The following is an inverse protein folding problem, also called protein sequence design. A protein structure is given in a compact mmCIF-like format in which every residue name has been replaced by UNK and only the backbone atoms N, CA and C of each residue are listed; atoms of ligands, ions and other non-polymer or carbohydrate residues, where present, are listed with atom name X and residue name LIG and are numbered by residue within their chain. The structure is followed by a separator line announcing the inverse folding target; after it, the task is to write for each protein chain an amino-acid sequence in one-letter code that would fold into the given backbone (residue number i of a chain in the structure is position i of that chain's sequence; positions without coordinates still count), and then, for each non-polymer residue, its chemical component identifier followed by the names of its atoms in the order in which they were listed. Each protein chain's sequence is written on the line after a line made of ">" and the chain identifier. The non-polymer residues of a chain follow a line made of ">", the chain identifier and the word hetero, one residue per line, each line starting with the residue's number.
data_IF_918760489672
#
_entry.id   IF_918760489672
#
_cell.length_a   1.000
_cell.length_b   1.000
_cell.length_c   1.000
_cell.angle_alpha   90.00
_cell.angle_beta   90.00
_cell.angle_gamma   90.00
#
_symmetry.space_group_name_H-M   'P 1'
#
loop_
_entity.id
_entity.type
_entity.pdbx_description
1 polymer ?
#
# COMPACT_ATOMS: atom_id res chain seq x y z
N UNK A 1 -25.83 33.61 29.17
CA UNK A 1 -25.09 32.35 29.37
C UNK A 1 -23.56 32.25 29.23
N UNK A 2 -23.26 31.88 30.33
CA UNK A 2 -21.44 31.73 30.75
C UNK A 2 -20.77 30.75 30.04
N UNK A 3 -19.12 30.91 29.59
CA UNK A 3 -18.38 29.44 28.90
C UNK A 3 -18.87 28.67 29.36
N UNK A 4 -18.03 29.19 30.93
CA UNK A 4 -17.63 28.10 31.99
C UNK A 4 -18.96 26.87 32.47
N UNK A 5 -20.09 27.25 32.74
CA UNK A 5 -21.46 26.76 33.10
C UNK A 5 -21.67 25.57 32.14
N UNK A 6 -21.32 25.80 30.70
CA UNK A 6 -21.46 24.99 29.55
C UNK A 6 -20.57 24.03 28.95
N UNK A 7 -19.44 24.35 29.39
CA UNK A 7 -18.17 23.80 29.28
C UNK A 7 -17.49 22.66 30.30
N UNK A 8 -18.11 23.10 31.60
CA UNK A 8 -17.85 21.82 32.19
C UNK A 8 -18.92 20.67 32.38
N UNK A 9 -19.91 20.75 31.04
CA UNK A 9 -21.11 19.97 30.88
C UNK A 9 -19.48 18.95 29.48
N UNK A 10 -19.10 19.82 28.64
CA UNK A 10 -18.82 19.34 27.37
C UNK A 10 -17.53 18.41 27.81
N UNK A 11 -16.63 18.99 28.47
CA UNK A 11 -15.29 18.75 29.06
C UNK A 11 -15.28 17.41 29.12
N UNK A 12 -15.65 16.37 30.64
CA UNK A 12 -15.64 15.59 31.14
C UNK A 12 -15.56 14.22 29.05
N UNK A 13 -16.78 14.71 28.45
CA UNK A 13 -16.81 14.02 27.66
C UNK A 13 -15.50 13.95 26.45
N UNK A 14 -14.88 15.00 26.38
CA UNK A 14 -13.71 15.24 25.47
C UNK A 14 -13.18 14.85 25.87
N UNK A 15 -12.42 14.31 27.50
CA UNK A 15 -11.65 13.93 28.36
C UNK A 15 -11.86 12.06 27.60
N UNK A 16 -13.12 11.90 28.17
CA UNK A 16 -13.16 10.36 28.13
C UNK A 16 -13.23 10.24 26.56
N UNK A 17 -13.31 10.69 25.53
CA UNK A 17 -12.90 10.33 24.24
C UNK A 17 -11.58 10.27 23.97
N UNK A 18 -10.68 11.50 24.28
CA UNK A 18 -9.12 11.55 24.00
C UNK A 18 -8.55 10.75 24.73
N UNK A 19 -8.76 9.88 25.99
CA UNK A 19 -8.44 9.14 26.60
C UNK A 19 -9.26 7.51 26.27
N UNK A 20 -9.69 7.44 25.59
CA UNK A 20 -10.60 5.91 24.67
C UNK A 20 -11.13 5.39 26.12
N UNK A 21 -12.30 6.26 26.98
CA UNK A 21 -13.18 5.46 28.29
C UNK A 21 -14.48 5.91 27.01
N UNK A 22 -15.28 5.01 28.07
CA UNK A 22 -16.86 4.23 27.46
C UNK A 22 -17.47 6.27 27.58
N UNK A 23 -18.10 6.48 26.68
CA UNK A 23 -18.81 7.70 25.93
C UNK A 23 -20.24 6.70 25.69
N UNK A 24 -20.99 6.91 25.71
CA UNK A 24 -22.75 7.30 25.97
C UNK A 24 -23.69 7.77 24.27
N UNK A 25 -24.08 7.12 23.84
CA UNK A 25 -24.91 7.42 22.60
C UNK A 25 -25.26 9.00 22.53
N UNK A 26 -26.18 9.12 24.33
CA UNK A 26 -26.48 10.25 24.29
C UNK A 26 -25.31 11.24 25.00
N UNK A 27 -24.26 11.21 26.14
CA UNK A 27 -23.09 12.06 26.04
C UNK A 27 -22.43 12.37 24.73
N UNK A 28 -22.58 11.30 23.70
CA UNK A 28 -22.57 12.32 22.22
C UNK A 28 -22.48 12.92 21.49
N UNK A 29 -23.87 12.94 22.11
CA UNK A 29 -25.21 14.17 21.26
C UNK A 29 -25.29 15.20 22.17
N UNK A 30 -25.17 14.98 23.32
CA UNK A 30 -25.07 15.93 24.14
C UNK A 30 -23.31 16.78 24.28
N UNK A 31 -22.65 16.42 23.62
CA UNK A 31 -20.95 17.24 23.38
C UNK A 31 -21.41 18.14 22.36
N UNK A 32 -22.49 17.63 21.26
CA UNK A 32 -22.77 18.40 20.18
C UNK A 32 -23.71 19.45 20.25
N UNK A 33 -24.54 19.06 21.65
CA UNK A 33 -25.29 20.64 21.70
C UNK A 33 -24.64 21.56 22.58
N UNK A 34 -24.09 20.89 23.21
CA UNK A 34 -22.80 21.63 24.16
C UNK A 34 -21.75 22.76 23.29
N UNK A 35 -21.60 22.16 22.52
CA UNK A 35 -20.24 22.72 21.38
C UNK A 35 -21.02 23.54 20.63
N UNK A 36 -22.45 22.99 19.96
CA UNK A 36 -23.60 24.15 19.36
C UNK A 36 -23.84 25.09 19.74
N UNK A 37 -24.25 25.46 21.19
CA UNK A 37 -24.78 26.15 21.92
C UNK A 37 -23.68 27.25 22.18
N UNK A 38 -22.39 26.77 22.71
CA UNK A 38 -20.97 27.45 22.94
C UNK A 38 -20.63 28.29 21.54
N UNK A 39 -20.42 27.87 20.53
CA UNK A 39 -20.24 28.64 19.23
C UNK A 39 -21.23 29.14 18.83
N UNK A 40 -22.62 29.15 19.28
CA UNK A 40 -23.58 30.13 18.41
C UNK A 40 -23.47 31.47 19.35
N UNK A 41 -23.79 31.09 20.89
CA UNK A 41 -24.17 31.98 21.50
C UNK A 41 -22.97 32.89 22.42
N UNK A 42 -21.67 32.55 22.11
CA UNK A 42 -20.88 33.09 22.73
C UNK A 42 -19.73 33.88 21.81
N UNK A 43 -19.42 34.81 22.10
CA UNK A 43 -18.37 35.77 20.87
C UNK A 43 -17.17 34.86 20.69
N UNK A 44 -16.80 34.59 21.43
CA UNK A 44 -15.05 34.14 21.75
C UNK A 44 -15.03 33.04 22.21
N UNK A 45 -16.78 32.11 21.96
CA UNK A 45 -16.75 30.37 22.30
C UNK A 45 -15.42 29.87 21.55
N UNK A 46 -16.16 29.84 20.20
CA UNK A 46 -14.80 29.08 19.73
C UNK A 46 -13.19 28.89 19.61
N UNK A 47 -12.97 30.10 20.20
CA UNK A 47 -11.33 30.65 20.10
C UNK A 47 -11.25 29.92 21.60
N UNK A 48 -12.35 29.99 22.30
CA UNK A 48 -11.72 29.52 24.05
C UNK A 48 -11.65 27.75 23.88
N UNK A 49 -12.68 27.46 22.98
CA UNK A 49 -12.51 25.89 23.01
C UNK A 49 -11.42 25.02 22.15
N UNK A 50 -10.97 25.71 21.15
CA UNK A 50 -9.76 25.66 20.46
C UNK A 50 -8.91 25.61 21.56
N UNK A 51 -8.28 27.02 22.34
CA UNK A 51 -7.58 26.98 22.96
C UNK A 51 -7.55 25.90 24.36
N UNK A 52 -8.93 25.46 24.77
CA UNK A 52 -8.36 24.45 25.81
C UNK A 52 -8.25 22.69 25.14
N UNK A 53 -8.89 22.90 23.92
CA UNK A 53 -8.66 21.50 23.25
C UNK A 53 -7.21 21.04 22.71
N UNK A 54 -5.82 22.55 22.50
CA UNK A 54 -5.24 22.54 22.42
C UNK A 54 -4.08 22.22 23.55
N UNK A 55 -4.45 22.66 24.44
CA UNK A 55 -3.49 22.52 25.57
C UNK A 55 -3.94 20.74 26.54
N UNK A 56 -5.75 20.08 26.30
CA UNK A 56 -5.86 18.86 26.39
C UNK A 56 -5.25 17.79 25.60
N UNK A 57 -4.92 17.97 24.37
CA UNK A 57 -4.46 17.30 23.11
C UNK A 57 -3.08 17.31 23.46
N UNK A 58 -2.07 18.73 23.53
CA UNK A 58 -0.41 19.02 24.49
C UNK A 58 -0.53 17.80 25.42
N UNK A 59 -0.94 17.86 26.68
CA UNK A 59 -0.98 16.81 27.04
C UNK A 59 -0.94 15.72 27.40
N UNK A 60 -2.07 15.63 26.66
CA UNK A 60 -2.37 13.36 26.27
C UNK A 60 -1.07 13.14 25.25
N UNK A 61 -0.84 13.92 24.28
CA UNK A 61 0.60 13.46 23.73
C UNK A 61 1.49 13.75 24.64
N UNK A 62 1.85 14.25 25.56
CA UNK A 62 2.95 14.47 26.25
C UNK A 62 2.94 13.19 27.45
N UNK A 63 1.82 12.94 27.84
CA UNK A 63 1.63 12.18 28.21
C UNK A 63 1.96 9.83 28.03
N UNK A 64 1.50 10.28 26.71
CA UNK A 64 1.78 9.21 25.39
C UNK A 64 3.15 8.98 25.19
N UNK A 65 4.07 10.38 25.18
CA UNK A 65 5.48 9.99 24.55
C UNK A 65 6.03 9.33 26.11
N UNK A 66 5.70 10.15 27.18
CA UNK A 66 6.68 9.44 28.43
C UNK A 66 6.19 7.93 28.74
N UNK A 67 4.97 7.53 28.23
CA UNK A 67 4.94 5.64 28.32
C UNK A 67 5.71 5.34 27.01
N UNK A 68 5.97 6.06 25.73
CA UNK A 68 6.28 5.26 24.94
C UNK A 68 8.47 5.35 25.43
N UNK A 69 8.59 6.25 26.03
CA UNK A 69 10.33 6.73 26.19
C UNK A 69 10.54 5.88 27.31
N UNK A 70 9.59 5.09 28.31
CA UNK A 70 9.40 4.62 29.70
C UNK A 70 10.36 3.00 29.37
N UNK A 71 10.08 2.47 28.05
CA UNK A 71 10.47 1.39 27.41
C UNK A 71 11.75 1.21 26.91
N UNK A 72 12.72 0.97 27.15
CA UNK A 72 14.35 1.03 26.85
C UNK A 72 14.75 0.11 25.66
N UNK A 73 13.41 -1.06 25.84
CA UNK A 73 14.10 -2.09 24.37
C UNK A 73 13.75 -1.70 23.00
N UNK A 74 14.26 -1.70 21.81
CA UNK A 74 13.71 -1.52 20.57
C UNK A 74 12.65 -2.27 20.15
N UNK A 75 12.64 -3.39 20.60
CA UNK A 75 11.18 -4.42 20.53
C UNK A 75 10.20 -3.84 21.14
N UNK A 76 10.52 -3.16 22.47
CA UNK A 76 9.71 -2.81 23.47
C UNK A 76 8.95 -1.23 23.10
N UNK A 77 9.79 -0.43 22.36
CA UNK A 77 9.30 0.77 21.73
C UNK A 77 8.36 0.85 20.72
N UNK A 78 8.95 -0.52 19.53
CA UNK A 78 8.26 -0.58 18.39
C UNK A 78 6.46 -0.82 19.16
N UNK A 79 6.20 -1.63 19.88
CA UNK A 79 5.38 -2.05 20.42
C UNK A 79 4.11 -1.04 21.14
N UNK A 80 5.51 -0.52 21.96
CA UNK A 80 4.82 0.54 22.37
C UNK A 80 4.07 1.85 21.89
N UNK A 81 4.80 2.06 20.99
CA UNK A 81 4.59 2.85 19.95
C UNK A 81 2.97 2.63 19.26
N UNK A 82 2.84 1.46 18.64
CA UNK A 82 2.07 0.90 17.74
C UNK A 82 0.64 0.76 18.37
N UNK A 83 0.77 0.74 20.13
CA UNK A 83 -0.41 0.68 20.69
C UNK A 83 -0.50 1.76 20.90
N UNK A 84 0.07 2.66 21.61
CA UNK A 84 -0.25 4.15 21.78
C UNK A 84 -0.75 5.05 20.22
N UNK A 85 -0.23 5.17 19.12
CA UNK A 85 -0.56 4.96 17.88
C UNK A 85 -1.95 4.85 17.63
N UNK A 86 -2.13 3.84 17.48
CA UNK A 86 -3.79 3.33 17.20
C UNK A 86 -4.42 3.49 18.23
N UNK A 87 -4.27 3.70 19.91
CA UNK A 87 -5.47 4.32 20.26
C UNK A 87 -5.32 5.96 20.06
N UNK A 88 -4.41 6.50 19.97
CA UNK A 88 -4.44 8.27 19.41
C UNK A 88 -5.16 8.10 17.95
N UNK A 89 -4.77 7.83 16.95
CA UNK A 89 -4.89 7.93 15.89
C UNK A 89 -6.74 7.88 15.82
N UNK A 90 -7.32 6.90 16.53
CA UNK A 90 -8.61 6.22 16.62
C UNK A 90 -9.30 7.83 17.04
N UNK A 91 -8.81 8.13 17.66
CA UNK A 91 -9.18 9.12 18.54
C UNK A 91 -9.26 10.60 17.31
N UNK A 92 -8.20 10.90 16.74
CA UNK A 92 -8.24 11.79 15.52
C UNK A 92 -9.34 11.98 14.92
N UNK A 93 -9.48 10.38 14.75
CA UNK A 93 -10.75 10.66 13.54
C UNK A 93 -12.22 10.25 14.16
N UNK A 94 -12.20 10.87 15.83
CA UNK A 94 -13.88 10.54 16.17
C UNK A 94 -13.72 11.96 17.14
N UNK A 95 -12.61 12.54 17.76
CA UNK A 95 -12.74 13.89 18.60
C UNK A 95 -13.14 14.56 17.87
N UNK A 96 -13.09 14.86 16.50
CA UNK A 96 -13.00 16.03 15.77
C UNK A 96 -14.38 16.37 15.13
N UNK A 97 -15.43 15.44 15.51
CA UNK A 97 -16.25 15.22 14.89
C UNK A 97 -17.67 16.13 15.33
N UNK A 98 -17.52 16.70 16.99
CA UNK A 98 -18.28 17.62 17.14
C UNK A 98 -18.16 19.25 17.05
N UNK A 99 -16.58 19.25 16.64
CA UNK A 99 -15.69 20.38 16.47
C UNK A 99 -16.00 20.76 14.92
N UNK A 100 -16.72 20.39 14.39
CA UNK A 100 -16.40 20.32 13.00
C UNK A 100 -16.87 22.65 12.22
N UNK A 101 -18.04 22.71 13.35
CA UNK A 101 -18.43 23.92 13.16
C UNK A 101 -17.31 25.18 13.93
N UNK A 102 -16.46 24.52 14.72
CA UNK A 102 -15.43 25.55 15.04
C UNK A 102 -14.87 25.68 13.81
N UNK A 103 -14.17 24.59 13.25
CA UNK A 103 -13.34 24.98 11.79
C UNK A 103 -13.59 25.52 11.22
N UNK A 104 -14.71 25.58 10.86
CA UNK A 104 -15.64 26.90 9.76
C UNK A 104 -15.67 28.42 9.95
N UNK A 105 -15.98 28.57 11.43
CA UNK A 105 -16.20 29.87 12.30
C UNK A 105 -14.39 30.83 12.38
N UNK A 106 -13.44 29.84 12.15
CA UNK A 106 -12.42 30.56 12.60
C UNK A 106 -11.79 32.04 11.45
N UNK A 107 -12.88 31.98 10.66
CA UNK A 107 -12.38 33.09 9.31
C UNK A 107 -13.43 33.96 9.19
N UNK A 108 -13.84 34.99 9.59
CA UNK A 108 -14.51 35.99 8.85
C UNK A 108 -13.66 36.65 7.83
N UNK A 109 -13.68 36.34 6.32
CA UNK A 109 -13.53 36.76 4.86
C UNK A 109 -12.58 37.93 5.66
N UNK A 110 -10.95 37.60 5.52
CA UNK A 110 -9.77 38.24 5.07
C UNK A 110 -9.15 38.20 3.98
N UNK A 111 -9.79 38.58 2.61
CA UNK A 111 -8.72 38.49 1.38
C UNK A 111 -7.39 38.96 1.46
N UNK A 112 -6.44 38.47 1.52
CA UNK A 112 -5.29 38.59 0.92
C UNK A 112 -3.91 37.40 1.50
N UNK A 113 -3.58 36.65 0.75
CA UNK A 113 -2.31 35.65 0.21
C UNK A 113 -1.41 35.25 0.85
N UNK A 114 -1.29 33.91 0.67
CA UNK A 114 -0.90 32.66 1.68
C UNK A 114 -2.31 31.87 2.00
N UNK A 115 -2.93 30.57 1.34
CA UNK A 115 -3.60 30.04 1.94
C UNK A 115 -2.89 29.18 3.46
N UNK A 116 -3.65 29.50 4.22
CA UNK A 116 -3.50 29.47 5.02
C UNK A 116 -4.24 28.17 5.54
N UNK A 117 -3.48 27.09 4.86
CA UNK A 117 -4.55 25.71 4.79
C UNK A 117 -5.56 25.61 6.29
N UNK A 118 -6.42 25.59 6.11
CA UNK A 118 -7.64 25.44 7.88
C UNK A 118 -7.18 24.42 8.35
N UNK A 119 -6.39 25.17 9.79
CA UNK A 119 -6.15 24.04 11.09
C UNK A 119 -7.24 23.21 11.43
N UNK A 120 -7.93 22.20 10.54
CA UNK A 120 -8.95 21.44 11.53
C UNK A 120 -8.29 21.25 12.72
N UNK A 121 -9.11 20.52 14.03
CA UNK A 121 -8.99 19.72 15.46
C UNK A 121 -7.80 18.51 15.10
N UNK A 122 -8.66 17.94 13.78
CA UNK A 122 -7.66 16.71 13.34
C UNK A 122 -6.28 17.08 12.99
N UNK A 123 -5.86 18.13 12.34
CA UNK A 123 -4.67 18.55 11.72
C UNK A 123 -3.85 18.92 12.99
N UNK A 124 -4.77 19.74 14.01
CA UNK A 124 -3.62 19.85 15.19
C UNK A 124 -3.24 18.36 16.04
N UNK A 125 -4.17 17.77 16.09
CA UNK A 125 -4.00 16.66 16.93
C UNK A 125 -2.64 15.72 16.09
N UNK A 126 -2.73 15.70 14.84
CA UNK A 126 -1.92 14.71 13.99
C UNK A 126 -0.80 15.85 14.13
N UNK A 127 -0.60 17.24 14.05
CA UNK A 127 0.68 17.91 14.08
C UNK A 127 1.46 17.91 15.75
N UNK A 128 0.85 17.81 16.86
CA UNK A 128 1.42 17.42 17.94
C UNK A 128 1.73 16.25 18.29
N UNK A 129 1.11 14.98 17.87
CA UNK A 129 1.63 14.01 17.87
C UNK A 129 3.34 13.63 17.12
N UNK A 130 2.90 14.28 15.65
CA UNK A 130 4.28 14.24 15.20
C UNK A 130 5.43 15.07 15.68
N UNK A 131 5.37 16.42 16.25
CA UNK A 131 6.33 17.29 16.73
C UNK A 131 6.82 16.38 18.05
N UNK A 132 5.99 15.74 18.59
CA UNK A 132 6.58 15.86 19.60
C UNK A 132 6.78 14.08 19.97
N UNK A 133 6.52 13.06 19.33
CA UNK A 133 6.64 11.61 19.48
C UNK A 133 7.53 11.22 17.91
N UNK A 134 6.85 11.43 16.77
CA UNK A 134 7.29 10.77 15.31
C UNK A 134 8.52 11.31 14.98
N UNK A 135 8.58 12.48 14.83
CA UNK A 135 9.84 12.55 14.52
C UNK A 135 10.99 12.37 15.02
N UNK A 136 11.06 12.42 16.60
CA UNK A 136 12.23 11.72 17.15
C UNK A 136 12.28 10.60 17.20
N UNK A 137 11.75 9.30 16.36
CA UNK A 137 11.77 8.04 16.64
C UNK A 137 11.12 7.12 15.43
N UNK A 138 11.17 7.94 14.34
CA UNK A 138 10.97 7.71 12.66
C UNK A 138 11.79 6.81 12.23
N UNK A 139 12.94 7.24 12.59
CA UNK A 139 13.73 6.47 11.91
C UNK A 139 14.09 5.01 12.42
N UNK A 140 14.50 4.85 13.82
CA UNK A 140 13.96 3.74 14.43
C UNK A 140 13.43 2.82 14.10
N UNK A 141 11.80 3.68 14.48
CA UNK A 141 10.46 2.32 13.73
C UNK A 141 11.06 2.09 12.37
N UNK A 142 11.35 2.84 11.66
CA UNK A 142 11.96 2.78 9.86
C UNK A 142 12.22 1.30 9.76
N UNK A 143 13.76 1.12 10.82
CA UNK A 143 14.45 0.15 10.77
C UNK A 143 14.14 -1.31 11.27
N UNK A 144 13.22 -1.05 12.26
CA UNK A 144 12.70 -2.16 13.01
C UNK A 144 11.12 -2.38 12.01
N UNK A 145 10.50 -2.25 11.34
CA UNK A 145 9.70 -2.47 10.36
C UNK A 145 10.51 -2.94 8.96
N UNK A 146 11.63 -2.55 8.74
CA UNK A 146 12.00 -3.33 7.56
C UNK A 146 12.90 -4.46 7.96
N UNK A 147 13.46 -4.14 9.09
CA UNK A 147 13.89 -5.82 9.62
C UNK A 147 12.66 -7.07 10.03
N UNK A 148 11.55 -6.26 10.43
CA UNK A 148 10.29 -7.42 10.67
C UNK A 148 9.81 -7.80 9.08
N UNK A 149 9.80 -7.04 7.75
CA UNK A 149 9.90 -7.28 6.84
C UNK A 149 11.07 -8.28 6.26
N UNK A 150 11.94 -8.16 6.46
CA UNK A 150 12.86 -9.36 6.05
C UNK A 150 13.12 -10.36 7.20
N UNK A 151 12.37 -10.85 8.02
CA UNK A 151 11.95 -11.51 9.03
C UNK A 151 10.67 -12.24 8.24
N UNK A 152 9.90 -12.01 8.04
CA UNK A 152 8.83 -12.31 7.29
C UNK A 152 9.04 -12.91 5.92
N UNK A 153 10.21 -12.49 5.17
CA UNK A 153 10.66 -13.18 3.81
C UNK A 153 11.34 -14.11 4.45
N UNK A 154 11.88 -14.29 5.45
CA UNK A 154 12.98 -15.46 5.80
C UNK A 154 12.09 -16.84 6.43
N UNK A 155 10.70 -16.24 6.38
CA UNK A 155 9.73 -17.13 6.74
C UNK A 155 8.98 -17.12 7.95
N UNK A 156 9.70 -16.20 8.81
CA UNK A 156 9.14 -15.99 10.25
C UNK A 156 7.75 -15.58 10.49
N UNK A 157 6.77 -15.61 11.40
CA UNK A 157 5.36 -15.08 11.43
C UNK A 157 5.99 -13.68 12.22
N UNK A 158 5.48 -12.64 11.90
CA UNK A 158 5.50 -11.26 12.27
C UNK A 158 4.14 -11.14 12.47
N UNK A 159 4.05 -10.13 13.40
CA UNK A 159 2.60 -8.91 13.73
C UNK A 159 2.75 -7.75 12.61
N UNK A 160 2.18 -7.99 11.48
CA UNK A 160 2.18 -7.19 10.58
C UNK A 160 1.45 -5.78 11.19
N UNK A 161 0.85 -5.57 11.85
CA UNK A 161 0.11 -4.47 12.35
C UNK A 161 1.22 -3.32 12.57
N UNK A 162 2.26 -4.13 13.09
CA UNK A 162 3.86 -3.13 13.23
C UNK A 162 3.88 -2.42 12.12
N UNK A 163 4.29 -3.00 11.10
CA UNK A 163 4.25 -2.53 9.44
C UNK A 163 3.30 -1.50 9.32
N UNK A 164 2.15 -1.70 9.55
CA UNK A 164 0.86 -0.95 8.91
C UNK A 164 0.91 0.07 9.80
N UNK A 165 1.02 0.26 10.63
CA UNK A 165 1.14 1.24 12.12
C UNK A 165 2.08 2.54 11.51
N UNK A 166 3.48 2.05 11.31
CA UNK A 166 4.28 2.82 11.04
C UNK A 166 4.49 3.44 9.72
N UNK A 167 3.67 2.63 8.72
CA UNK A 167 3.34 3.16 7.39
C UNK A 167 2.35 4.03 7.49
N UNK A 168 1.38 3.96 7.96
CA UNK A 168 0.34 4.98 8.27
C UNK A 168 0.52 6.45 9.40
N UNK A 169 1.65 5.91 9.65
CA UNK A 169 2.15 6.96 10.53
C UNK A 169 3.02 7.78 9.42
N UNK A 170 3.78 7.26 8.62
CA UNK A 170 4.14 8.24 7.54
C UNK A 170 3.73 9.03 6.64
N UNK A 171 2.32 8.40 6.36
CA UNK A 171 1.29 8.71 5.79
C UNK A 171 0.61 10.12 6.42
N UNK A 172 -0.48 9.55 7.41
CA UNK A 172 -1.53 10.80 8.48
C UNK A 172 -0.60 11.81 8.69
N UNK A 173 0.70 11.99 9.55
CA UNK A 173 1.56 13.34 9.77
C UNK A 173 1.84 13.81 9.08
N UNK A 174 2.24 13.69 7.57
CA UNK A 174 2.75 14.14 6.44
C UNK A 174 1.25 14.92 5.85
N UNK A 175 0.03 14.71 5.87
CA UNK A 175 -1.22 15.26 5.16
C UNK A 175 -1.54 17.00 5.32
N UNK A 176 -0.91 17.74 5.89
CA UNK A 176 -0.87 19.11 5.86
C UNK A 176 0.46 19.46 4.95
N UNK A 177 1.29 18.45 4.16
CA UNK A 177 2.15 19.24 3.05
C UNK A 177 1.85 19.55 1.97
N UNK A 178 0.38 20.11 2.10
CA UNK A 178 0.07 20.39 0.80
C UNK A 178 -0.30 19.69 -0.45
N UNK A 179 0.17 19.89 -1.71
CA UNK A 179 -0.02 19.08 -2.78
C UNK A 179 0.93 17.70 -2.83
N UNK A 180 1.98 17.59 -1.62
CA UNK A 180 2.32 16.16 -1.96
C UNK A 180 2.75 15.51 -0.42
N UNK A 181 1.32 15.30 -0.17
CA UNK A 181 0.96 14.42 1.27
C UNK A 181 1.91 13.49 0.77
N UNK A 182 2.62 12.78 0.43
CA UNK A 182 3.13 11.42 0.47
C UNK A 182 4.31 11.49 0.06
N UNK A 183 4.57 13.20 -0.09
CA UNK A 183 6.42 12.81 -0.32
C UNK A 183 7.61 12.75 0.58
N UNK A 184 7.29 12.73 2.42
CA UNK A 184 8.03 12.12 3.34
C UNK A 184 7.91 10.66 3.55
N UNK A 185 7.28 10.06 3.27
CA UNK A 185 6.88 8.71 3.09
C UNK A 185 7.40 8.03 1.85
N UNK A 186 7.14 8.79 0.53
CA UNK A 186 8.04 8.25 -0.58
C UNK A 186 9.41 8.32 -0.53
N UNK A 187 10.26 9.43 0.13
CA UNK A 187 11.31 9.38 0.08
C UNK A 187 12.29 8.82 1.44
N UNK A 188 11.36 8.09 2.61
CA UNK A 188 12.08 7.63 3.78
C UNK A 188 11.60 6.16 3.28
N UNK A 189 10.08 5.91 3.90
CA UNK A 189 9.60 4.37 3.56
C UNK A 189 9.78 3.43 2.60
N UNK A 190 8.95 3.79 1.86
CA UNK A 190 8.16 3.98 0.25
C UNK A 190 10.05 3.41 -0.45
N UNK A 191 11.36 4.31 -0.56
CA UNK A 191 12.51 4.16 -1.29
C UNK A 191 13.31 3.25 -0.39
N UNK A 192 13.11 2.82 0.92
CA UNK A 192 14.20 2.02 1.81
C UNK A 192 13.15 0.51 1.43
N UNK A 193 12.05 0.23 1.87
CA UNK A 193 11.34 -0.76 1.28
C UNK A 193 11.80 -1.15 0.09
N UNK A 194 11.38 -0.53 -0.95
CA UNK A 194 11.91 -1.17 -2.22
C UNK A 194 13.35 -1.18 -2.48
N UNK A 195 14.37 -0.52 -1.91
CA UNK A 195 15.84 -0.95 -1.85
C UNK A 195 16.17 -2.23 -1.41
N UNK A 196 15.43 -2.24 -0.11
CA UNK A 196 15.84 -3.48 0.75
C UNK A 196 15.26 -4.86 0.03
N UNK A 197 14.17 -4.55 -0.50
CA UNK A 197 13.71 -5.65 -1.75
C UNK A 197 14.73 -6.20 -2.97
N UNK A 198 15.57 -5.19 -3.25
CA UNK A 198 16.59 -5.06 -4.21
C UNK A 198 17.33 -6.25 -4.07
N UNK A 199 17.96 -5.26 -2.94
CA UNK A 199 19.36 -5.90 -2.05
C UNK A 199 19.44 -7.18 -1.68
N UNK A 200 17.98 -7.59 -0.92
CA UNK A 200 17.62 -8.92 -0.48
C UNK A 200 17.56 -10.15 -1.78
N UNK A 201 17.14 -9.89 -2.58
CA UNK A 201 17.32 -11.05 -3.87
C UNK A 201 18.31 -11.04 -4.73
N UNK A 202 19.04 -9.64 -4.47
CA UNK A 202 20.46 -9.64 -5.37
C UNK A 202 21.36 -10.72 -4.98
N UNK A 203 21.07 -10.82 -2.73
CA UNK A 203 22.21 -11.69 -2.46
C UNK A 203 21.98 -12.57 -2.64
N UNK A 204 20.39 -13.33 -2.76
CA UNK A 204 20.67 -14.39 -2.34
C UNK A 204 20.29 -15.45 -3.69
N UNK A 205 19.55 -15.16 -5.11
CA UNK A 205 19.38 -15.62 -6.09
C UNK A 205 20.57 -16.10 -7.15
N UNK A 206 21.50 -15.18 -6.82
CA UNK A 206 22.82 -15.90 -7.98
C UNK A 206 23.32 -17.53 -6.95
N UNK A 207 23.48 -17.47 -5.74
CA UNK A 207 23.71 -18.83 -5.29
C UNK A 207 22.66 -19.81 -5.20
N UNK A 208 21.21 -19.55 -5.35
CA UNK A 208 20.40 -20.39 -5.42
C UNK A 208 20.45 -20.87 -6.30
N UNK A 209 20.19 -20.21 -7.65
CA UNK A 209 20.15 -20.43 -9.07
C UNK A 209 21.24 -21.21 -9.37
N UNK A 210 22.45 -21.27 -8.90
CA UNK A 210 23.80 -22.06 -9.23
C UNK A 210 23.38 -23.91 -8.38
N UNK A 211 22.48 -23.37 -7.31
CA UNK A 211 22.33 -24.81 -6.39
C UNK A 211 21.31 -25.39 -6.84
N UNK A 212 20.23 -24.93 -7.26
CA UNK A 212 18.87 -25.39 -7.99
C UNK A 212 18.89 -25.70 -9.45
N UNK A 213 19.69 -25.06 -10.05
CA UNK A 213 19.46 -25.02 -11.21
C UNK A 213 18.35 -24.52 -12.06
N UNK A 214 18.22 -24.02 -13.02
CA UNK A 214 17.43 -22.75 -14.01
C UNK A 214 15.57 -23.66 -14.34
N UNK A 215 15.45 -24.68 -13.83
CA UNK A 215 13.76 -24.74 -13.84
C UNK A 215 13.38 -24.64 -12.43
N UNK A 216 14.29 -24.98 -11.21
CA UNK A 216 13.47 -24.98 -9.93
C UNK A 216 13.67 -23.22 -9.37
N UNK A 217 14.76 -22.68 -9.83
CA UNK A 217 14.40 -21.35 -9.52
C UNK A 217 13.24 -20.57 -9.91
N UNK A 218 13.39 -20.65 -11.71
CA UNK A 218 11.94 -20.37 -12.47
C UNK A 218 10.99 -20.44 -11.34
N UNK A 219 10.51 -21.72 -10.56
CA UNK A 219 9.03 -21.83 -9.98
C UNK A 219 9.70 -21.24 -8.65
N UNK A 220 10.60 -21.24 -8.10
CA UNK A 220 10.65 -20.60 -7.03
C UNK A 220 10.51 -18.53 -7.10
N UNK A 221 11.32 -18.34 -8.51
CA UNK A 221 10.62 -16.91 -8.47
C UNK A 221 9.52 -16.67 -8.56
N UNK A 222 8.57 -16.83 -9.53
CA UNK A 222 7.21 -17.12 -9.54
C UNK A 222 6.58 -17.13 -8.28
N UNK A 223 6.82 -17.84 -7.13
CA UNK A 223 5.93 -17.78 -5.72
C UNK A 223 7.14 -16.47 -5.43
N UNK A 224 8.20 -16.41 -5.49
CA UNK A 224 8.44 -14.94 -4.50
C UNK A 224 7.48 -13.55 -5.16
N UNK A 225 7.62 -13.38 -6.40
CA UNK A 225 6.81 -13.00 -6.93
C UNK A 225 5.44 -12.12 -6.38
N UNK A 226 4.85 -13.29 -6.42
CA UNK A 226 3.50 -13.59 -5.98
C UNK A 226 3.40 -12.80 -4.31
N UNK A 227 4.13 -13.29 -3.63
CA UNK A 227 4.54 -13.27 -2.43
C UNK A 227 4.82 -11.31 -1.86
N UNK A 228 5.79 -11.30 -3.08
CA UNK A 228 6.13 -9.55 -3.17
C UNK A 228 4.82 -9.01 -3.30
N UNK A 229 4.06 -9.48 -4.71
CA UNK A 229 2.84 -8.51 -4.73
C UNK A 229 1.94 -8.54 -3.12
N UNK A 230 1.99 -10.09 -2.77
CA UNK A 230 1.07 -9.65 -1.64
C UNK A 230 1.32 -8.59 -0.56
N UNK A 231 2.58 -9.07 -0.76
CA UNK A 231 3.23 -8.12 0.67
C UNK A 231 3.35 -6.07 -0.01
N UNK A 232 3.61 -6.09 -1.02
CA UNK A 232 3.60 -5.06 -1.62
C UNK A 232 1.80 -4.26 -1.23
N UNK A 233 1.08 -4.74 -1.50
CA UNK A 233 -0.72 -4.49 -1.00
C UNK A 233 -0.80 -4.81 0.30
N UNK A 234 0.04 -4.96 1.27
CA UNK A 234 -0.23 -5.40 2.22
C UNK A 234 0.14 -4.18 3.50
N UNK A 235 1.98 -4.08 2.68
CA UNK A 235 2.35 -2.88 3.65
C UNK A 235 2.97 -1.41 3.11
N UNK A 236 2.76 -1.14 1.73
CA UNK A 236 2.96 0.19 0.40
C UNK A 236 1.50 0.91 0.77
N UNK A 237 1.55 2.05 0.52
CA UNK A 237 0.46 3.28 0.40
C UNK A 237 -0.03 2.95 -0.97
N UNK A 238 -0.68 1.74 -1.81
CA UNK A 238 -1.03 2.23 -2.55
C UNK A 238 -1.56 2.90 -3.48
N UNK A 239 -2.25 4.21 -3.07
CA UNK A 239 -2.43 5.42 -2.91
C UNK A 239 -1.47 6.32 -3.89
N UNK A 240 0.05 5.73 -3.58
CA UNK A 240 1.31 6.29 -4.22
C UNK A 240 1.45 6.05 -5.42
N UNK A 241 1.95 7.25 -6.25
CA UNK A 241 1.96 6.91 -7.47
C UNK A 241 3.43 5.97 -7.88
N UNK A 242 4.39 6.16 -6.63
CA UNK A 242 5.77 5.37 -7.21
C UNK A 242 5.42 3.69 -6.56
N UNK A 243 4.20 3.21 -5.99
CA UNK A 243 4.15 2.01 -5.03
C UNK A 243 4.89 0.81 -6.30
N UNK A 244 3.97 1.45 -7.25
CA UNK A 244 4.21 -0.23 -8.45
C UNK A 244 5.78 -0.11 -8.56
N UNK A 245 6.90 0.86 -8.60
CA UNK A 245 8.19 0.42 -8.93
C UNK A 245 8.83 -0.82 -7.98
N UNK A 246 7.60 -1.01 -6.73
CA UNK A 246 7.79 -1.86 -6.00
C UNK A 246 8.29 -3.68 -6.63
N UNK A 247 7.26 -4.08 -7.62
CA UNK A 247 6.93 -4.92 -8.45
C UNK A 247 8.31 -5.13 -9.16
N UNK A 248 7.94 -3.95 -10.27
CA UNK A 248 9.05 -3.41 -11.32
C UNK A 248 10.54 -3.94 -10.59
N UNK A 249 11.06 -3.48 -9.60
CA UNK A 249 12.72 -3.89 -8.90
C UNK A 249 12.45 -5.26 -8.53
N UNK A 250 11.37 -6.00 -7.86
CA UNK A 250 11.34 -7.16 -7.99
C UNK A 250 11.52 -8.17 -9.02
N UNK A 251 10.83 -7.81 -10.33
CA UNK A 251 11.19 -8.44 -11.17
C UNK A 251 12.46 -8.69 -12.00
N UNK A 252 13.45 -7.12 -11.84
CA UNK A 252 14.62 -7.21 -11.51
C UNK A 252 15.28 -8.08 -11.53
N UNK A 253 15.15 -7.89 -9.73
CA UNK A 253 16.17 -8.59 -9.07
C UNK A 253 15.59 -10.27 -9.06
N UNK A 254 14.92 -10.69 -9.39
CA UNK A 254 14.13 -12.26 -9.52
C UNK A 254 14.25 -12.32 -10.87
N UNK A 255 14.50 -11.83 -11.62
CA UNK A 255 14.18 -12.43 -13.52
C UNK A 255 14.92 -11.26 -14.38
N UNK A 256 15.43 -10.04 -14.79
CA UNK A 256 16.23 -9.45 -15.46
C UNK A 256 17.37 -9.81 -15.21
N UNK A 257 17.94 -9.48 -14.18
CA UNK A 257 19.30 -10.22 -13.92
C UNK A 257 19.93 -11.26 -13.92
N UNK A 258 18.82 -12.36 -14.10
CA UNK A 258 19.36 -13.53 -14.62
C UNK A 258 18.92 -14.39 -16.16
N UNK A 259 18.57 -13.15 -16.78
CA UNK A 259 17.84 -13.29 -18.47
C UNK A 259 18.50 -14.30 -18.75
N UNK A 260 19.67 -13.83 -19.16
CA UNK A 260 20.88 -14.54 -20.19
C UNK A 260 21.03 -15.73 -19.59
N UNK A 261 21.14 -16.49 -18.23
CA UNK A 261 21.35 -17.77 -18.09
C UNK A 261 19.86 -18.28 -18.26
N UNK A 262 18.40 -18.13 -17.92
CA UNK A 262 17.60 -18.24 -17.93
C UNK A 262 17.24 -18.91 -19.78
N UNK A 263 17.48 -17.81 -20.31
CA UNK A 263 17.19 -18.37 -22.17
C UNK A 263 18.41 -18.95 -22.96
N UNK A 264 19.54 -19.05 -21.88
CA UNK A 264 20.39 -20.27 -22.49
C UNK A 264 19.57 -21.94 -21.70
N UNK A 265 19.33 -21.80 -20.98
CA UNK A 265 18.72 -23.18 -20.36
C UNK A 265 17.50 -23.44 -21.10
N UNK A 266 16.76 -22.84 -21.54
CA UNK A 266 15.90 -22.46 -22.35
C UNK A 266 15.69 -23.12 -23.71
N UNK A 267 16.71 -22.91 -23.89
CA UNK A 267 17.11 -22.88 -25.36
C UNK A 267 17.81 -24.31 -25.86
N UNK A 268 18.43 -24.58 -25.07
CA UNK A 268 18.63 -26.28 -24.46
C UNK A 268 18.08 -27.63 -24.13
N UNK A 269 16.37 -27.08 -23.71
CA UNK A 269 15.55 -27.91 -23.37
C UNK A 269 14.59 -27.95 -24.25
N UNK A 270 14.63 -26.76 -25.47
CA UNK A 270 13.99 -27.02 -26.65
C UNK A 270 14.35 -27.57 -27.62
N UNK A 271 15.76 -27.72 -27.29
CA UNK A 271 16.60 -28.35 -28.34
C UNK A 271 16.73 -29.91 -28.48
N UNK A 272 16.29 -30.03 -27.26
CA UNK A 272 16.19 -31.68 -26.95
C UNK A 272 15.04 -32.22 -26.72
N UNK A 273 14.02 -31.62 -27.46
CA UNK A 273 12.73 -32.12 -27.98
C UNK A 273 11.83 -33.02 -26.52
N UNK A 274 12.53 -33.49 -25.53
CA UNK A 274 11.90 -34.30 -24.31
C UNK A 274 11.45 -33.52 -22.71
N UNK A 275 10.99 -32.20 -22.89
CA UNK A 275 9.84 -31.75 -22.13
C UNK A 275 8.51 -30.47 -22.70
N UNK A 276 9.13 -30.44 -24.02
CA UNK A 276 8.23 -30.12 -24.96
C UNK A 276 6.23 -29.59 -24.22
N UNK A 277 5.93 -31.22 -23.85
CA UNK A 277 4.93 -30.96 -22.76
C UNK A 277 4.62 -30.88 -21.44
N UNK A 278 5.93 -31.24 -20.69
CA UNK A 278 6.15 -31.03 -19.09
C UNK A 278 6.29 -29.76 -18.70
N UNK A 279 7.56 -29.24 -18.77
CA UNK A 279 7.64 -27.58 -18.59
C UNK A 279 6.72 -26.43 -19.36
N UNK A 280 6.49 -26.91 -20.63
CA UNK A 280 5.54 -26.16 -21.32
C UNK A 280 3.81 -26.45 -20.59
N UNK A 281 3.73 -27.17 -20.11
CA UNK A 281 2.30 -27.38 -18.81
C UNK A 281 2.51 -26.68 -17.39
N UNK A 282 3.30 -27.20 -16.81
CA UNK A 282 3.81 -26.41 -15.83
C UNK A 282 4.26 -25.22 -15.64
N UNK A 283 4.91 -24.46 -16.92
CA UNK A 283 5.13 -23.14 -16.74
C UNK A 283 3.63 -22.62 -17.76
N UNK A 284 2.86 -23.03 -17.88
CA UNK A 284 1.67 -22.20 -18.35
C UNK A 284 0.38 -22.65 -18.34
N UNK A 285 0.60 -23.86 -16.90
CA UNK A 285 -1.08 -23.91 -16.27
C UNK A 285 -1.19 -22.44 -15.14
N UNK A 286 -2.86 -22.31 -15.56
CA UNK A 286 -3.36 -20.85 -15.24
C UNK A 286 -3.34 -21.16 -13.86
N UNK A 287 -3.79 -22.40 -13.39
CA UNK A 287 -3.63 -22.47 -12.20
C UNK A 287 -3.23 -22.65 -10.89
N UNK A 288 -1.54 -22.66 -11.37
CA UNK A 288 -0.56 -22.80 -10.62
C UNK A 288 0.58 -21.43 -10.85
N UNK A 289 0.76 -20.79 -11.78
CA UNK A 289 1.14 -19.84 -12.10
C UNK A 289 0.22 -18.49 -11.80
N UNK A 290 0.50 -17.97 -10.12
CA UNK A 290 -0.48 -16.84 -10.26
C UNK A 290 -0.06 -15.76 -10.67
N UNK A 291 1.48 -15.45 -11.55
CA UNK A 291 2.05 -14.39 -11.46
C UNK A 291 2.42 -14.48 -13.64
N UNK A 292 1.69 -13.64 -13.96
CA UNK A 292 1.63 -13.83 -15.02
C UNK A 292 2.90 -13.56 -16.06
N UNK A 293 3.90 -12.68 -15.18
CA UNK A 293 4.95 -12.10 -15.27
C UNK A 293 6.07 -13.67 -16.31
N UNK A 294 6.18 -14.73 -15.63
CA UNK A 294 6.95 -15.78 -15.29
C UNK A 294 6.63 -16.38 -17.28
N UNK A 295 4.99 -16.54 -17.12
CA UNK A 295 4.04 -17.06 -18.64
C UNK A 295 4.52 -15.98 -19.34
N UNK A 296 4.63 -14.53 -19.45
CA UNK A 296 4.84 -13.65 -20.63
C UNK A 296 6.42 -13.90 -20.70
N UNK A 297 6.96 -13.96 -19.75
CA UNK A 297 8.71 -14.38 -19.89
C UNK A 297 8.81 -15.43 -21.00
N UNK A 298 8.29 -16.93 -20.58
CA UNK A 298 8.63 -17.97 -21.01
C UNK A 298 8.04 -17.74 -22.59
N UNK A 299 6.74 -17.55 -22.80
CA UNK A 299 6.12 -17.03 -24.10
C UNK A 299 6.61 -16.24 -24.90
N UNK A 300 7.32 -15.29 -24.61
CA UNK A 300 8.29 -14.39 -25.31
C UNK A 300 9.69 -15.70 -25.43
N UNK A 301 10.22 -16.08 -24.47
CA UNK A 301 11.05 -17.09 -25.11
C UNK A 301 10.92 -17.98 -26.38
N UNK A 302 9.51 -18.67 -26.45
CA UNK A 302 8.71 -19.57 -27.42
C UNK A 302 8.53 -18.38 -28.83
N UNK A 303 8.12 -17.50 -28.56
CA UNK A 303 8.24 -16.46 -29.61
C UNK A 303 9.32 -15.82 -30.14
N UNK A 304 10.58 -15.67 -29.29
CA UNK A 304 11.83 -15.73 -29.79
C UNK A 304 12.67 -16.49 -31.08
N UNK A 305 11.90 -17.70 -30.62
CA UNK A 305 12.12 -18.93 -31.68
C UNK A 305 11.80 -18.89 -33.27
N UNK A 306 11.20 -17.91 -33.57
CA UNK A 306 10.76 -16.98 -34.94
C UNK A 306 10.97 -15.85 -35.29
N UNK A 307 11.85 -15.56 -35.02
CA UNK A 307 12.09 -14.48 -35.07
C UNK A 307 13.52 -13.66 -34.99
N UNK A 308 14.97 -14.21 -35.85
CA UNK A 308 16.42 -13.98 -36.04
C UNK A 308 17.05 -12.54 -36.00
N UNK A 309 16.04 -11.51 -35.56
CA UNK A 309 17.02 -9.94 -35.76
C UNK A 309 17.10 -9.55 -34.51
N UNK A 310 18.17 -8.54 -33.90
CA UNK A 310 18.59 -7.90 -32.92
C UNK A 310 17.59 -6.82 -32.42
N UNK A 311 17.05 -6.65 -33.59
CA UNK A 311 16.11 -5.12 -33.79
C UNK A 311 14.88 -5.40 -33.21
N UNK A 312 14.32 -7.10 -33.23
CA UNK A 312 12.86 -6.98 -32.13
C UNK A 312 13.38 -7.18 -31.19
N UNK A 313 14.16 -7.78 -30.46
CA UNK A 313 14.74 -7.95 -28.44
C UNK A 313 14.34 -6.24 -28.28
N UNK A 314 15.00 -5.34 -28.74
CA UNK A 314 14.52 -4.11 -28.08
C UNK A 314 13.02 -3.75 -28.03
N UNK A 315 12.49 -4.19 -29.41
CA UNK A 315 10.97 -3.78 -28.96
C UNK A 315 10.19 -4.48 -28.05
N UNK A 316 10.45 -5.71 -28.00
CA UNK A 316 9.66 -7.01 -27.41
C UNK A 316 10.04 -6.37 -25.91
N UNK A 317 11.30 -6.13 -24.88
CA UNK A 317 11.50 -5.68 -23.99
C UNK A 317 10.63 -4.38 -23.85
N UNK A 318 10.44 -3.45 -24.70
CA UNK A 318 9.32 -1.93 -24.75
C UNK A 318 7.69 -2.87 -24.55
N UNK A 319 7.86 -3.65 -25.52
CA UNK A 319 6.41 -4.56 -24.94
C UNK A 319 6.10 -5.15 -23.54
N UNK A 320 7.30 -6.12 -23.26
CA UNK A 320 7.35 -6.19 -21.61
C UNK A 320 6.91 -4.91 -20.75
N UNK A 321 7.83 -3.96 -20.79
CA UNK A 321 7.45 -2.31 -19.82
C UNK A 321 5.94 -1.79 -19.87
N UNK A 322 5.64 -2.50 -21.52
CA UNK A 322 4.21 -2.07 -21.84
C UNK A 322 3.10 -3.21 -20.98
N UNK A 323 3.21 -4.61 -21.00
CA UNK A 323 2.10 -4.72 -20.00
C UNK A 323 2.58 -4.91 -18.42
N UNK A 324 3.54 -4.86 -18.18
CA UNK A 324 3.89 -4.19 -16.77
C UNK A 324 3.12 -2.93 -16.44
N UNK A 325 3.39 -2.17 -17.43
CA UNK A 325 2.37 -0.84 -16.86
C UNK A 325 1.04 -1.23 -17.40
N UNK A 326 0.28 -1.75 -18.20
CA UNK A 326 -1.05 -2.12 -18.41
C UNK A 326 -2.09 -2.71 -17.12
N UNK A 327 -1.41 -3.81 -16.13
CA UNK A 327 -1.86 -4.01 -15.32
C UNK A 327 -1.93 -3.35 -14.14
N UNK A 328 -0.85 -2.63 -13.97
CA UNK A 328 -1.08 -1.32 -13.11
C UNK A 328 -1.79 -0.53 -13.22
N UNK A 329 -3.37 -0.62 -14.18
CA UNK A 329 -4.40 0.30 -14.57
C UNK A 329 -5.63 -0.96 -14.26
N UNK A 330 -5.48 -1.44 -13.27
CA UNK A 330 -7.21 -1.46 -12.76
C UNK A 330 -6.89 -2.73 -11.34
N UNK A 331 -7.48 -2.03 -10.37
CA UNK A 331 -7.92 -2.75 -9.33
C UNK A 331 -9.48 -3.47 -10.15
N UNK A 332 -9.38 -4.53 -9.27
CA UNK A 332 -10.41 -6.16 -9.28
C UNK A 332 -11.58 -4.68 -8.77
N UNK A 333 -12.66 -4.37 -9.86
CA UNK A 333 -13.95 -4.03 -9.82
C UNK A 333 -14.63 -4.97 -10.73
N UNK A 334 -14.85 -5.88 -10.43
CA UNK A 334 -16.35 -6.49 -11.38
C UNK A 334 -17.57 -5.61 -10.75
N UNK A 335 -17.75 -4.65 -11.62
CA UNK A 335 -19.13 -3.85 -12.51
C UNK A 335 -18.70 -2.78 -12.99
N UNK A 336 -18.23 -2.52 -14.65
CA UNK A 336 -18.06 -1.64 -15.24
C UNK A 336 -18.25 -2.39 -16.76
N UNK A 337 -19.72 -2.21 -17.06
CA UNK A 337 -19.82 -2.23 -18.73
C UNK A 337 -19.46 -1.71 -19.48
N UNK A 338 -18.91 -1.92 -20.64
CA UNK A 338 -18.55 -1.52 -21.88
C UNK A 338 -17.90 0.35 -22.43
N UNK A 339 -17.12 -0.08 -22.61
CA UNK A 339 -16.53 1.46 -23.79
C UNK A 339 -15.04 1.93 -23.37
N UNK A 340 -14.47 1.22 -23.98
CA UNK A 340 -12.85 1.70 -24.45
C UNK A 340 -11.86 0.73 -25.69
N UNK A 341 -10.80 1.71 -26.13
CA UNK A 341 -11.03 2.42 -27.71
C UNK A 341 -10.48 0.46 -28.47
N UNK A 342 -11.25 0.71 -29.52
CA UNK A 342 -10.54 -0.18 -30.73
C UNK A 342 -9.28 -0.26 -31.23
N UNK A 343 -8.02 0.33 -30.40
CA UNK A 343 -6.26 0.00 -30.24
C UNK A 343 -6.54 -1.70 -29.77
N UNK A 344 -6.87 -1.82 -28.34
CA UNK A 344 -6.82 -3.21 -27.83
C UNK A 344 -7.38 -4.64 -28.47
N UNK A 345 -8.26 -4.17 -29.32
CA UNK A 345 -9.08 -5.30 -29.60
C UNK A 345 -8.02 -5.33 -30.87
N UNK A 346 -7.35 -4.86 -31.85
CA UNK A 346 -6.80 -4.89 -33.23
C UNK A 346 -5.28 -5.75 -32.91
N UNK A 347 -4.92 -6.15 -31.24
CA UNK A 347 -4.08 -6.64 -30.89
C UNK A 347 -4.28 -8.06 -30.19
N UNK A 348 -5.88 -7.98 -29.85
CA UNK A 348 -6.87 -9.59 -29.50
C UNK A 348 -7.00 -10.00 -30.89
N UNK A 349 -7.09 -9.60 -32.02
CA UNK A 349 -7.47 -10.06 -33.27
C UNK A 349 -6.40 -10.89 -33.29
N UNK A 350 -5.27 -9.94 -33.82
CA UNK A 350 -3.89 -10.44 -34.09
C UNK A 350 -3.52 -11.89 -33.30
N UNK A 351 -3.79 -11.31 -31.55
CA UNK A 351 -3.66 -12.81 -31.36
C UNK A 351 -4.99 -14.42 -31.41
N UNK A 352 -6.09 -14.28 -31.98
CA UNK A 352 -6.64 -15.22 -32.37
C UNK A 352 -6.10 -15.64 -34.02
N UNK A 353 -6.01 -14.57 -34.47
CA UNK A 353 -5.28 -15.34 -36.08
C UNK A 353 -4.35 -15.72 -35.65
N UNK A 354 -2.98 -15.62 -35.16
CA UNK A 354 -1.95 -16.19 -34.85
C UNK A 354 -2.55 -17.85 -34.47
N UNK A 355 -3.29 -17.62 -33.42
CA UNK A 355 -3.42 -19.00 -32.85
C UNK A 355 -4.16 -20.15 -33.80
N UNK A 356 -4.91 -19.56 -34.83
CA UNK A 356 -5.36 -20.45 -35.98
C UNK A 356 -4.20 -20.65 -37.50
N UNK A 357 -3.31 -20.14 -37.03
CA UNK A 357 -2.57 -20.67 -37.66
C UNK A 357 -1.03 -21.42 -37.25
N UNK A 358 -1.46 -21.51 -35.63
CA UNK A 358 -0.61 -22.66 -34.62
C UNK A 358 -1.30 -24.35 -34.78
N UNK A 359 -2.28 -24.25 -35.31
CA UNK A 359 -2.95 -25.59 -35.04
C UNK A 359 -3.99 -26.15 -33.92
N UNK A 360 -3.76 -25.31 -33.07
CA UNK A 360 -4.24 -25.15 -32.08
C UNK A 360 -5.97 -24.80 -31.97
N UNK A 361 -6.59 -26.10 -31.63
CA UNK A 361 -8.47 -26.08 -31.67
C UNK A 361 -8.66 -25.47 -30.56
N UNK A 362 -9.28 -24.05 -30.94
CA UNK A 362 -9.46 -23.37 -30.16
C UNK A 362 -10.95 -23.36 -29.51
N UNK A 363 -11.95 -24.25 -29.92
CA UNK A 363 -12.91 -24.76 -29.51
C UNK A 363 -13.44 -25.71 -28.17
N UNK A 364 -12.02 -25.86 -27.76
CA UNK A 364 -12.08 -26.63 -26.08
C UNK A 364 -11.88 -25.78 -25.13
N UNK A 365 -12.08 -24.10 -25.48
CA UNK A 365 -11.56 -23.06 -24.36
C UNK A 365 -13.11 -22.49 -24.47
N UNK A 366 -13.87 -22.68 -24.66
CA UNK A 366 -15.19 -21.75 -24.88
C UNK A 366 -15.86 -22.30 -24.30
N UNK A 367 -15.91 -23.62 -23.94
CA UNK A 367 -17.08 -24.41 -23.48
C UNK A 367 -17.24 -24.85 -22.09
N UNK A 368 -16.46 -24.04 -21.82
CA UNK A 368 -16.53 -24.63 -19.67
C UNK A 368 -17.13 -23.15 -18.76
N UNK A 369 -17.99 -22.50 -19.76
CA UNK A 369 -18.39 -20.93 -18.89
C UNK A 369 -20.13 -21.81 -19.70
N UNK A 370 -20.16 -22.42 -20.50
CA UNK A 370 -22.02 -22.87 -20.72
C UNK A 370 -22.64 -23.60 -19.79
N UNK A 371 -21.94 -24.57 -18.71
CA UNK A 371 -22.08 -25.80 -17.92
C UNK A 371 -22.72 -24.87 -16.48
N UNK A 372 -22.22 -24.32 -16.29
CA UNK A 372 -23.10 -22.90 -15.04
C UNK A 372 -24.49 -23.10 -15.16
N UNK A 373 -24.90 -22.73 -15.90
CA UNK A 373 -26.20 -22.07 -15.86
C UNK A 373 -27.93 -22.72 -15.66
N UNK A 374 -27.34 -24.24 -15.69
CA UNK A 374 -28.38 -25.00 -15.03
C UNK A 374 -28.16 -25.58 -13.49
N UNK A 375 -28.98 -24.79 -12.39
CA UNK A 375 -29.61 -25.27 -11.15
C UNK A 375 -29.88 -23.79 -10.83
N UNK A 376 -31.07 -23.56 -10.79
CA UNK A 376 -31.47 -22.97 -9.86
C UNK A 376 -33.21 -23.50 -10.16
N UNK A 377 -33.43 -23.95 -8.93
CA UNK A 377 -34.59 -23.93 -8.31
C UNK A 377 -34.41 -23.36 -6.79
#
# INVERSE_FOLDING_TARGET
>A
MHFDEEWVKAEPIVQALLYQKSVTPAAWQDLFYHVYKITSWITDGSERIRNILTNQIDRYVYEANSRIRSLQTDEGLLNCYIKEWNRFYKQASILPLPFKKIDDFSHPKRRSVVELQEETIRSLMLEKWNETIFINISEPLLIEALRLVKEERDGNIIDSNNIIGIRESFVALNEKLGEEPLRVYINTFEKQFIAQTTEYYEKICRGLLAELGVIEYMVYADKKLEEEQKRAYKYLEMSSPTAKKHMEKAVIALVENFEDTILAECSKLIAQRDVEREFMINVTNPQRLASTYLVVIVKLCVMSRRSSSSSVHKSRLHEMKLIIASRNLSPIDETVSFGYPMRIIQSAALFQMDMKVVGVNVDRFTNADENRQQYTY
#
